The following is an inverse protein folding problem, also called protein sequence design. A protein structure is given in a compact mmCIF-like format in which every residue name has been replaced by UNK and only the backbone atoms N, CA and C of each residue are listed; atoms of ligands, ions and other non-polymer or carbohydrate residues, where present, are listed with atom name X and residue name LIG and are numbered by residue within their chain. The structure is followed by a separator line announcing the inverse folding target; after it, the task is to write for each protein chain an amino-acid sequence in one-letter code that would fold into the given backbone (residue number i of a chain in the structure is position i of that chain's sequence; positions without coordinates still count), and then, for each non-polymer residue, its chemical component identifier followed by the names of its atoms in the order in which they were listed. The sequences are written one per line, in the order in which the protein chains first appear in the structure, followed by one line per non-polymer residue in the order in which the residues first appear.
data_IF_881943026632
#
_entry.id   IF_881943026632
#
_cell.length_a   1.000
_cell.length_b   1.000
_cell.length_c   1.000
_cell.angle_alpha   90.00
_cell.angle_beta   90.00
_cell.angle_gamma   90.00
#
_symmetry.space_group_name_H-M   'P 1'
#
loop_
_entity.id
_entity.type
_entity.pdbx_description
1 polymer ?
#
# COMPACT_ATOMS: atom_id res chain seq x y z
N UNK A 1 -4.13 22.72 4.63
CA UNK A 1 -5.44 22.60 4.31
C UNK A 1 -5.30 22.34 2.94
N UNK A 2 -5.38 23.97 2.35
CA UNK A 2 -4.72 24.30 1.23
C UNK A 2 -4.31 23.54 0.00
N UNK A 3 -3.15 23.27 0.70
CA UNK A 3 -1.83 22.22 0.29
C UNK A 3 -2.16 21.32 -0.12
N UNK A 4 -2.56 20.13 1.47
CA UNK A 4 -3.06 19.01 1.52
C UNK A 4 -4.11 18.26 0.50
N UNK A 5 -4.89 19.42 0.04
CA UNK A 5 -6.00 19.28 -1.08
C UNK A 5 -5.73 19.37 -2.29
N UNK A 6 -4.22 19.65 -2.79
CA UNK A 6 -4.52 20.60 -3.83
C UNK A 6 -4.52 19.51 -5.03
N UNK A 7 -4.01 18.19 -4.94
CA UNK A 7 -4.51 16.87 -6.09
C UNK A 7 -5.23 15.94 -5.39
N UNK A 8 -5.83 15.87 -4.61
CA UNK A 8 -7.10 15.28 -4.20
C UNK A 8 -8.04 14.97 -5.11
N UNK A 9 -8.54 13.31 -5.02
CA UNK A 9 -10.36 13.25 -6.11
C UNK A 9 -10.96 13.47 -5.12
N UNK A 10 -10.95 12.65 -4.37
CA UNK A 10 -11.51 12.20 -3.35
C UNK A 10 -11.04 12.23 -1.97
N UNK A 11 -12.23 12.62 -0.55
CA UNK A 11 -11.40 12.18 0.57
C UNK A 11 -12.95 11.63 1.72
N UNK A 12 -12.57 10.60 2.12
CA UNK A 12 -13.41 9.59 2.51
C UNK A 12 -12.50 9.97 4.09
N UNK A 13 -13.73 10.35 4.84
CA UNK A 13 -14.09 11.18 5.64
C UNK A 13 -13.65 12.46 5.63
N UNK A 14 -14.08 13.73 5.49
CA UNK A 14 -13.49 14.89 5.45
C UNK A 14 -13.49 15.30 6.42
N UNK A 15 -14.58 15.16 7.53
CA UNK A 15 -14.90 15.58 8.87
C UNK A 15 -13.43 15.23 9.83
N UNK A 16 -13.18 13.69 9.79
CA UNK A 16 -12.57 13.09 10.61
C UNK A 16 -10.73 13.61 10.29
N UNK A 17 -10.71 14.40 9.04
CA UNK A 17 -9.23 14.41 8.84
C UNK A 17 -9.28 15.84 9.05
N UNK A 18 -10.36 16.99 9.10
CA UNK A 18 -9.97 17.93 9.74
C UNK A 18 -9.64 18.27 11.33
N UNK A 19 -10.67 17.39 11.91
CA UNK A 19 -10.51 16.74 13.80
C UNK A 19 -9.35 16.48 13.76
N UNK A 20 -8.65 15.51 13.11
CA UNK A 20 -7.61 15.11 13.10
C UNK A 20 -6.23 16.50 12.85
N UNK A 21 -5.96 16.86 11.75
CA UNK A 21 -5.50 18.16 12.20
C UNK A 21 -5.85 19.26 12.98
N UNK A 22 -6.50 19.27 13.29
CA UNK A 22 -7.01 20.52 14.07
C UNK A 22 -6.16 19.66 15.99
N UNK A 23 -6.15 18.71 15.78
CA UNK A 23 -6.27 17.64 17.30
C UNK A 23 -4.69 18.57 18.03
N UNK A 24 -3.68 18.30 17.37
CA UNK A 24 -2.25 18.50 17.20
C UNK A 24 -1.46 17.37 17.74
N UNK A 25 -1.74 16.46 17.37
CA UNK A 25 -1.22 15.36 17.48
C UNK A 25 -0.50 14.85 15.65
N UNK A 26 0.82 14.27 16.13
CA UNK A 26 1.04 13.52 15.15
C UNK A 26 0.56 12.92 14.26
N UNK A 27 0.13 13.24 12.64
CA UNK A 27 -0.35 12.45 12.28
C UNK A 27 0.32 11.19 11.27
N UNK A 28 -0.19 10.17 11.19
CA UNK A 28 0.28 9.02 9.96
C UNK A 28 0.06 9.08 8.72
N UNK A 29 0.68 8.81 7.79
CA UNK A 29 0.19 8.83 6.42
C UNK A 29 0.57 7.56 6.09
N UNK A 30 -0.07 6.62 4.85
CA UNK A 30 0.80 5.16 4.72
C UNK A 30 0.05 5.43 3.11
N UNK A 31 1.16 4.57 2.34
CA UNK A 31 1.07 4.06 1.13
C UNK A 31 2.15 2.80 1.07
N UNK A 32 0.81 1.61 0.33
CA UNK A 32 1.19 0.43 -0.12
C UNK A 32 1.80 0.38 -1.65
N UNK A 33 2.84 -0.08 -1.34
CA UNK A 33 3.38 -0.42 -3.56
C UNK A 33 3.77 -2.11 -3.15
N UNK A 34 2.96 -2.55 -4.21
CA UNK A 34 3.73 -3.76 -4.65
C UNK A 34 5.09 -3.98 -5.92
N UNK A 35 6.09 -4.48 -4.67
CA UNK A 35 7.18 -4.55 -5.65
C UNK A 35 7.13 -5.69 -6.60
N UNK A 36 7.02 -5.34 -7.63
CA UNK A 36 6.70 -5.97 -9.06
C UNK A 36 7.65 -5.70 -9.97
N UNK A 37 8.87 -4.57 -9.63
CA UNK A 37 9.38 -4.34 -11.14
C UNK A 37 10.20 -3.04 -10.46
N UNK A 38 10.79 -2.64 -11.55
CA UNK A 38 10.87 -0.96 -12.04
C UNK A 38 10.30 0.46 -11.39
N UNK A 39 10.91 1.26 -10.59
CA UNK A 39 9.91 2.64 -10.10
C UNK A 39 9.97 2.76 -11.63
N UNK A 40 8.98 4.00 -11.66
CA UNK A 40 8.99 4.12 -13.03
C UNK A 40 7.98 5.95 -12.90
N UNK A 41 7.52 7.02 -13.63
CA UNK A 41 6.82 8.10 -13.49
C UNK A 41 5.52 7.95 -13.30
N UNK A 42 5.01 6.52 -13.41
CA UNK A 42 3.72 6.46 -12.14
C UNK A 42 3.74 6.45 -10.99
N UNK A 43 4.80 5.85 -10.51
CA UNK A 43 5.02 6.32 -8.73
C UNK A 43 5.09 7.85 -8.78
N UNK A 44 6.09 8.81 -9.25
CA UNK A 44 5.86 9.95 -8.64
C UNK A 44 4.56 10.99 -8.17
N UNK A 45 4.05 10.80 -8.72
CA UNK A 45 2.19 11.57 -8.62
C UNK A 45 2.71 10.93 -6.37
N UNK A 46 2.05 9.84 -6.12
CA UNK A 46 1.87 9.43 -4.75
C UNK A 46 3.20 9.49 -4.21
N UNK A 47 4.50 9.29 -4.57
CA UNK A 47 5.96 9.77 -4.47
C UNK A 47 5.94 11.28 -3.92
N UNK A 48 5.46 12.44 -4.57
CA UNK A 48 5.71 13.93 -4.33
C UNK A 48 4.30 14.05 -3.26
N UNK A 49 3.24 13.36 -3.68
CA UNK A 49 2.58 13.58 -2.40
C UNK A 49 2.43 13.44 -0.70
N UNK A 50 2.96 12.02 -0.46
CA UNK A 50 3.55 11.73 0.55
C UNK A 50 4.66 13.05 1.12
N UNK A 51 5.72 13.30 0.47
CA UNK A 51 6.46 13.96 0.89
C UNK A 51 6.00 15.40 1.45
N UNK A 52 4.70 16.11 0.42
CA UNK A 52 4.28 17.00 0.56
C UNK A 52 3.89 16.54 1.86
N UNK A 53 3.18 15.72 2.41
CA UNK A 53 2.39 15.13 3.71
C UNK A 53 3.81 15.02 5.15
N UNK A 54 4.51 14.51 4.53
CA UNK A 54 6.15 14.59 5.59
C UNK A 54 6.10 16.43 6.11
N UNK A 55 6.24 17.28 4.91
CA UNK A 55 6.25 18.64 5.20
C UNK A 55 5.55 18.94 5.85
N UNK A 56 4.12 18.33 5.86
CA UNK A 56 3.31 19.10 6.42
C UNK A 56 3.08 18.36 8.31
N UNK A 57 4.21 17.42 8.97
CA UNK A 57 4.71 16.78 9.59
C UNK A 57 4.25 15.46 9.90
N UNK A 58 3.63 14.99 9.11
CA UNK A 58 3.01 13.39 9.00
C UNK A 58 4.46 12.87 9.09
N UNK A 59 3.76 11.81 9.66
CA UNK A 59 4.94 10.51 10.01
C UNK A 59 4.45 9.49 9.00
N UNK A 60 5.43 9.42 7.77
CA UNK A 60 4.92 8.46 6.56
C UNK A 60 5.39 6.72 6.78
N UNK A 61 4.58 6.29 6.41
CA UNK A 61 4.41 4.65 6.50
C UNK A 61 4.97 4.31 5.38
N UNK A 62 5.58 3.43 4.12
CA UNK A 62 5.77 3.18 3.22
C UNK A 62 5.75 1.27 3.21
N UNK A 63 4.34 0.60 2.73
CA UNK A 63 4.31 -0.47 3.24
C UNK A 63 5.04 -0.97 1.48
N UNK A 64 5.98 -2.21 1.23
CA UNK A 64 6.12 -2.71 0.31
C UNK A 64 5.51 -3.97 0.83
N UNK A 65 4.72 -4.03 -0.33
CA UNK A 65 3.44 -5.24 -0.33
C UNK A 65 4.18 -7.06 -1.57
N UNK A 66 5.51 -7.00 -0.35
CA UNK A 66 6.11 -8.39 -1.42
C UNK A 66 5.34 -9.72 -0.82
N UNK A 67 4.19 -9.76 -0.04
CA UNK A 67 3.20 -10.51 0.08
C UNK A 67 2.38 -11.09 -1.26
N UNK A 68 1.98 -9.85 -1.56
CA UNK A 68 0.93 -9.12 -2.76
C UNK A 68 1.44 -9.53 -4.08
N UNK A 69 2.62 -8.97 -4.09
CA UNK A 69 3.91 -9.14 -5.32
C UNK A 69 4.48 -11.18 -5.12
N UNK A 70 3.74 -11.78 -4.44
CA UNK A 70 3.98 -12.79 -4.54
C UNK A 70 2.96 -13.79 -4.88
N UNK A 71 1.94 -13.15 -4.60
CA UNK A 71 0.50 -14.20 -4.81
C UNK A 71 0.06 -13.40 -5.93
N UNK A 72 0.44 -12.50 -6.89
CA UNK A 72 0.27 -12.10 -8.31
C UNK A 72 1.67 -12.71 -8.79
N UNK A 73 2.40 -13.51 -8.51
CA UNK A 73 3.45 -13.80 -9.33
C UNK A 73 4.10 -13.08 -9.98
N UNK A 74 4.63 -12.36 -9.16
CA UNK A 74 6.23 -11.43 -9.72
C UNK A 74 7.19 -12.14 -9.31
N UNK A 75 7.54 -12.94 -8.79
CA UNK A 75 8.79 -13.78 -8.92
C UNK A 75 8.63 -14.39 -7.56
N UNK A 76 9.50 -15.49 -6.72
CA UNK A 76 10.04 -15.65 -5.38
C UNK A 76 10.39 -14.90 -4.81
N UNK A 77 10.08 -15.00 -3.42
CA UNK A 77 10.35 -14.14 -2.49
C UNK A 77 11.68 -13.17 -2.06
N UNK A 78 12.85 -13.98 -2.61
CA UNK A 78 14.16 -13.76 -2.36
C UNK A 78 14.06 -12.41 -3.82
N UNK A 79 13.80 -12.53 -4.78
CA UNK A 79 13.62 -11.62 -6.07
C UNK A 79 12.58 -10.35 -5.91
N UNK A 80 11.69 -10.45 -5.15
CA UNK A 80 10.45 -9.28 -4.59
C UNK A 80 11.12 -8.61 -3.47
N UNK A 81 12.02 -9.47 -2.57
CA UNK A 81 12.97 -7.97 -1.62
C UNK A 81 13.66 -7.61 -1.76
N UNK A 82 14.50 -8.10 -3.30
CA UNK A 82 15.50 -7.35 -3.80
C UNK A 82 14.93 -6.53 -4.92
N UNK A 83 13.94 -6.42 -4.95
CA UNK A 83 12.80 -5.11 -5.75
C UNK A 83 11.94 -4.57 -4.87
N UNK A 84 12.18 -4.66 -3.52
CA UNK A 84 11.38 -3.78 -2.70
C UNK A 84 12.61 -3.10 -2.15
N UNK A 85 13.84 -3.68 -1.69
CA UNK A 85 14.89 -2.87 -1.25
C UNK A 85 15.23 -1.97 -2.73
N UNK A 86 15.52 -2.28 -3.89
CA UNK A 86 15.66 -1.15 -4.97
C UNK A 86 14.18 0.07 -5.03
N UNK A 87 13.14 -0.71 -4.67
CA UNK A 87 12.18 0.34 -4.88
C UNK A 87 12.19 1.06 -3.46
N UNK A 88 12.71 0.70 -2.65
CA UNK A 88 12.64 1.66 -1.20
C UNK A 88 13.79 2.87 -1.38
N UNK A 89 15.25 2.37 -2.12
CA UNK A 89 16.23 3.21 -2.40
C UNK A 89 15.60 4.50 -3.79
N UNK A 90 15.01 3.81 -4.47
CA UNK A 90 14.05 4.83 -5.40
C UNK A 90 13.38 5.71 -4.78
N UNK A 91 12.61 5.46 -3.88
CA UNK A 91 11.73 6.61 -3.23
C UNK A 91 12.44 7.55 -2.50
N UNK A 92 13.27 6.67 -1.68
CA UNK A 92 14.37 7.84 -1.13
C UNK A 92 15.32 8.67 -1.60
N UNK A 93 16.10 8.67 -3.14
CA UNK A 93 16.08 9.02 -4.29
C UNK A 93 15.45 10.28 -4.44
N UNK A 94 13.74 9.77 -4.77
CA UNK A 94 12.89 10.43 -4.98
C UNK A 94 12.86 11.56 -4.08
N UNK A 95 13.17 11.75 -2.93
CA UNK A 95 12.87 12.65 -1.71
C UNK A 95 12.06 12.51 -0.50
N UNK A 96 11.59 11.20 -0.50
CA UNK A 96 11.08 10.53 0.79
C UNK A 96 12.13 10.92 1.86
N UNK A 97 12.16 11.09 2.94
CA UNK A 97 13.01 11.62 3.81
C UNK A 97 13.75 10.35 4.97
N UNK A 98 14.84 10.70 5.68
CA UNK A 98 15.36 9.57 6.42
C UNK A 98 14.68 8.80 7.46
N UNK A 99 13.59 9.41 8.00
CA UNK A 99 12.60 9.35 8.82
C UNK A 99 11.10 8.12 8.16
N UNK A 100 11.16 8.32 7.26
CA UNK A 100 9.99 6.78 6.34
C UNK A 100 10.61 6.02 6.72
N UNK A 101 9.02 5.64 7.30
CA UNK A 101 8.97 4.30 7.88
C UNK A 101 8.85 2.99 6.79
N UNK A 102 9.80 2.23 5.96
CA UNK A 102 9.31 1.22 5.37
C UNK A 102 9.42 0.11 5.79
N UNK A 103 7.91 -0.93 5.65
CA UNK A 103 7.90 -1.85 6.03
C UNK A 103 7.63 -2.83 4.88
N UNK A 104 7.87 -4.27 5.00
CA UNK A 104 7.72 -5.24 4.35
C UNK A 104 6.13 -5.85 4.83
N UNK A 105 5.51 -6.66 3.91
CA UNK A 105 3.71 -7.30 4.43
C UNK A 105 4.45 -8.19 4.96
N UNK A 106 5.41 -8.89 4.33
CA UNK A 106 6.06 -10.41 5.40
C UNK A 106 6.13 -10.04 6.59
N UNK A 107 6.49 -9.14 7.19
CA UNK A 107 7.05 -8.91 8.46
C UNK A 107 6.02 -9.19 9.29
N UNK A 108 4.64 -8.93 8.97
CA UNK A 108 3.48 -9.28 9.84
C UNK A 108 2.40 -10.51 9.46
N UNK A 109 2.01 -9.80 7.69
CA UNK A 109 1.11 -10.67 7.07
C UNK A 109 1.18 -12.24 7.22
N UNK A 110 2.63 -13.02 7.63
CA UNK A 110 2.74 -14.44 7.73
C UNK A 110 2.59 -14.86 8.92
N UNK A 111 2.51 -13.83 10.15
CA UNK A 111 2.07 -13.98 11.32
C UNK A 111 0.85 -15.04 11.28
N UNK A 112 0.56 -16.02 12.46
CA UNK A 112 -0.48 -16.77 12.64
C UNK A 112 -1.73 -16.04 13.27
N UNK A 113 -1.79 -15.18 13.85
CA UNK A 113 -2.70 -14.07 14.20
C UNK A 113 -3.73 -13.65 12.73
N UNK A 114 -2.82 -12.67 12.00
CA UNK A 114 -3.11 -11.81 11.01
C UNK A 114 -3.34 -13.41 10.08
N UNK A 115 -2.94 -14.24 9.97
CA UNK A 115 -3.15 -15.54 8.78
C UNK A 115 -4.55 -15.86 9.66
N UNK A 116 -4.97 -16.15 10.36
CA UNK A 116 -6.17 -16.49 11.58
C UNK A 116 -7.06 -15.44 10.90
N UNK A 117 -7.17 -13.81 11.44
CA UNK A 117 -7.96 -12.89 10.59
C UNK A 117 -8.52 -13.57 8.86
N UNK A 118 -7.70 -12.97 8.46
CA UNK A 118 -7.67 -13.54 7.07
C UNK A 118 -8.26 -14.64 6.57
N UNK A 119 -8.02 -15.69 7.35
CA UNK A 119 -9.16 -16.99 7.33
C UNK A 119 -10.64 -16.57 7.66
N UNK A 120 -10.90 -15.43 9.03
CA UNK A 120 -12.14 -15.19 9.20
C UNK A 120 -12.88 -14.44 8.14
N UNK A 121 -11.92 -13.75 7.67
CA UNK A 121 -12.68 -13.02 6.52
C UNK A 121 -13.24 -13.69 5.55
N UNK A 122 -12.56 -14.28 5.15
CA UNK A 122 -12.60 -15.14 3.87
C UNK A 122 -13.84 -16.26 4.14
N UNK A 123 -14.21 -16.09 5.34
CA UNK A 123 -15.27 -16.92 5.47
C UNK A 123 -16.87 -15.78 5.05
N UNK A 124 -16.63 -14.96 5.17
CA UNK A 124 -18.19 -13.90 5.08
C UNK A 124 -17.80 -13.19 3.89
N UNK A 125 -16.51 -13.54 3.34
CA UNK A 125 -16.46 -12.46 1.63
C UNK A 125 -16.44 -13.62 0.93
N UNK A 126 -17.72 -12.79 -0.13
CA UNK A 126 -18.24 -13.72 -1.33
C UNK A 126 -17.11 -13.55 -2.55
N UNK A 127 -17.27 -14.96 -3.31
CA UNK A 127 -16.17 -14.65 -4.80
C UNK A 127 -16.42 -13.39 -5.36
N UNK A 128 -17.40 -13.08 -5.65
CA UNK A 128 -18.39 -11.77 -6.29
C UNK A 128 -17.79 -10.88 -5.72
N UNK A 129 -17.11 -10.63 -4.88
CA UNK A 129 -16.73 -9.41 -3.60
C UNK A 129 -15.14 -9.10 -4.17
N UNK A 130 -14.44 -10.33 -3.75
CA UNK A 130 -13.20 -10.56 -3.70
C UNK A 130 -12.95 -10.14 -5.58
N UNK A 131 -13.53 -10.57 -6.41
CA UNK A 131 -13.57 -10.92 -7.68
C UNK A 131 -13.62 -9.22 -8.36
N UNK A 132 -14.77 -8.75 -7.53
CA UNK A 132 -14.42 -6.78 -8.11
C UNK A 132 -13.59 -6.22 -7.95
N UNK A 133 -13.44 -6.44 -6.38
CA UNK A 133 -11.76 -5.78 -6.20
C UNK A 133 -10.54 -5.98 -7.30
N UNK A 134 -10.79 -7.28 -7.44
CA UNK A 134 -9.66 -7.70 -7.98
C UNK A 134 -9.85 -7.04 -9.58
N UNK A 135 -10.95 -6.90 -9.91
CA UNK A 135 -11.58 -6.06 -11.43
C UNK A 135 -10.71 -4.57 -11.63
N UNK A 136 -10.97 -4.18 -10.40
CA UNK A 136 -10.22 -2.61 -10.18
C UNK A 136 -9.25 -2.44 -10.14
N UNK A 137 -8.13 -3.50 -9.80
CA UNK A 137 -6.74 -3.21 -9.65
C UNK A 137 -6.07 -3.99 -10.91
N UNK A 138 -6.68 -4.78 -11.55
CA UNK A 138 -5.72 -5.75 -12.63
C UNK A 138 -6.64 -5.45 -14.14
N UNK A 139 -5.85 -5.61 -15.13
CA UNK A 139 -6.58 -5.50 -16.33
C UNK A 139 -6.66 -6.55 -17.11
N UNK A 140 -6.14 -7.89 -16.77
CA UNK A 140 -6.99 -9.33 -17.12
C UNK A 140 -7.53 -9.80 -16.13
N UNK A 141 -9.01 -10.54 -17.38
CA UNK A 141 -10.01 -10.69 -16.71
C UNK A 141 -9.77 -12.41 -16.49
N UNK A 142 -8.83 -13.00 -17.31
CA UNK A 142 -9.09 -14.54 -17.61
C UNK A 142 -7.99 -15.43 -16.71
N UNK A 143 -8.73 -16.30 -16.34
CA UNK A 143 -7.74 -17.09 -15.51
C UNK A 143 -6.90 -17.37 -14.20
N UNK A 144 -7.69 -16.07 -13.28
CA UNK A 144 -7.08 -16.03 -12.19
C UNK A 144 -6.78 -17.20 -11.25
N UNK A 145 -5.84 -17.27 -10.35
CA UNK A 145 -5.33 -18.08 -9.49
C UNK A 145 -6.39 -17.68 -8.27
N UNK A 146 -5.92 -18.80 -7.67
CA UNK A 146 -6.69 -18.48 -5.74
C UNK A 146 -5.54 -17.43 -5.20
N UNK A 147 -4.64 -17.56 -5.64
CA UNK A 147 -3.97 -16.86 -5.00
C UNK A 147 -4.01 -14.75 -5.15
N UNK A 148 -4.43 -14.91 -5.79
CA UNK A 148 -5.32 -13.17 -6.08
C UNK A 148 -6.79 -13.23 -5.94
N UNK A 149 -7.15 -14.27 -5.32
CA UNK A 149 -8.59 -14.13 -4.75
C UNK A 149 -8.02 -13.73 -2.68
N UNK A 150 -6.92 -13.92 -2.32
CA UNK A 150 -6.37 -13.74 -1.13
C UNK A 150 -6.35 -12.02 -1.08
N UNK A 151 -5.43 -11.68 -1.89
CA UNK A 151 -5.37 -10.23 -2.24
C UNK A 151 -6.34 -9.03 -1.73
N UNK A 152 -7.13 -8.60 -2.23
CA UNK A 152 -8.17 -8.28 -1.74
C UNK A 152 -8.60 -8.29 -0.20
N UNK A 153 -7.97 -9.56 0.40
CA UNK A 153 -8.70 -9.50 1.79
C UNK A 153 -7.61 -9.36 2.39
N UNK A 154 -6.32 -9.41 2.05
CA UNK A 154 -4.91 -8.54 2.99
C UNK A 154 -4.99 -7.50 2.71
N UNK A 155 -6.15 -6.41 2.38
CA UNK A 155 -5.69 -4.92 2.74
C UNK A 155 -7.06 -4.81 3.46
#
# INVERSE_FOLDING_TARGET
MKVLLRNVEEIVTRAELEEALASGTQLRAYAGFEPSGSVHIGHLPIITELKELQQLGFHIIVLLADVHAYLNEKGDFERIRETAEYNRRCFAAAGLSEETEYILGSSFQLDAEYMLDLLQLATVTTEKRARRSMDELSRSKTDRKVSQMLYPLMQ
#
